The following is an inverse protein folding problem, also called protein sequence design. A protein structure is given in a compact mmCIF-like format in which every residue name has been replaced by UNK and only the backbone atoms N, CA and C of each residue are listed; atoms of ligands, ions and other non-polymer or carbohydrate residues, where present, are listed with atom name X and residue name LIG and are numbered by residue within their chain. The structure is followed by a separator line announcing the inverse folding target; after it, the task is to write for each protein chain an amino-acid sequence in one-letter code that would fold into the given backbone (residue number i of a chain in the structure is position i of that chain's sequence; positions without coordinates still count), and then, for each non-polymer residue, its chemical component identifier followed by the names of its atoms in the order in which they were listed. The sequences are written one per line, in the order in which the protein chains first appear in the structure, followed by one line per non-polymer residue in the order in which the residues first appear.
data_IF_084207175006
#
_entry.id   IF_084207175006
#
_cell.length_a   1.000
_cell.length_b   1.000
_cell.length_c   1.000
_cell.angle_alpha   90.00
_cell.angle_beta   90.00
_cell.angle_gamma   90.00
#
_symmetry.space_group_name_H-M   'P 1'
#
loop_
_entity.id
_entity.type
_entity.pdbx_description
1 polymer ?
#
# COMPACT_ATOMS: atom_id res chain seq x y z
N UNK A 1 -63.32 5.81 19.72
CA UNK A 1 -62.57 7.27 19.16
C UNK A 1 -61.13 7.36 20.08
N UNK A 2 -59.87 5.96 20.71
CA UNK A 2 -58.97 6.31 21.65
C UNK A 2 -57.87 5.31 21.33
N UNK A 3 -58.20 4.41 19.89
CA UNK A 3 -57.05 3.21 19.95
C UNK A 3 -56.08 3.64 18.70
N UNK A 4 -55.89 4.50 18.18
CA UNK A 4 -55.57 4.45 16.59
C UNK A 4 -54.07 5.38 16.46
N UNK A 5 -54.03 5.81 17.77
CA UNK A 5 -52.69 7.16 17.86
C UNK A 5 -51.06 6.14 18.41
N UNK A 6 -51.00 5.10 19.00
CA UNK A 6 -49.67 4.36 19.49
C UNK A 6 -49.07 3.72 18.63
N UNK A 7 -49.85 3.17 16.96
CA UNK A 7 -48.86 2.46 16.44
C UNK A 7 -47.68 3.35 15.25
N UNK A 8 -48.10 4.23 15.05
CA UNK A 8 -47.37 4.95 13.94
C UNK A 8 -45.84 5.67 14.92
N UNK A 9 -45.39 6.05 15.99
CA UNK A 9 -44.10 6.25 16.76
C UNK A 9 -43.54 4.95 16.45
N UNK A 10 -43.91 3.98 16.89
CA UNK A 10 -42.65 2.67 16.69
C UNK A 10 -42.10 2.69 15.37
N UNK A 11 -42.87 2.52 14.38
CA UNK A 11 -41.77 2.52 13.23
C UNK A 11 -41.00 3.29 12.81
N UNK A 12 -40.86 4.95 12.81
CA UNK A 12 -39.99 6.04 13.03
C UNK A 12 -38.80 5.65 13.57
N UNK A 13 -38.82 5.21 14.75
CA UNK A 13 -37.86 4.24 15.63
C UNK A 13 -36.82 4.10 15.30
N UNK A 14 -37.39 2.64 14.62
CA UNK A 14 -36.25 1.82 13.85
C UNK A 14 -35.50 2.36 12.38
N UNK A 15 -36.23 3.49 11.31
CA UNK A 15 -35.24 3.91 10.29
C UNK A 15 -34.28 5.16 10.86
N UNK A 16 -33.77 5.39 12.14
CA UNK A 16 -32.82 6.13 12.95
C UNK A 16 -31.53 5.23 13.26
N UNK A 17 -31.97 4.00 13.74
CA UNK A 17 -30.71 2.50 14.27
C UNK A 17 -29.82 2.28 12.97
N UNK A 18 -29.99 2.19 11.93
CA UNK A 18 -28.82 2.15 10.96
C UNK A 18 -27.78 2.43 9.98
N UNK A 19 -27.59 4.35 10.23
CA UNK A 19 -26.59 4.70 9.68
C UNK A 19 -25.65 5.02 10.89
N UNK A 20 -25.49 4.52 11.77
CA UNK A 20 -24.27 4.44 13.06
C UNK A 20 -23.23 3.98 12.56
N UNK A 21 -23.00 2.47 11.73
CA UNK A 21 -22.01 1.55 11.49
C UNK A 21 -21.67 1.83 10.25
N UNK A 22 -21.44 2.28 9.36
CA UNK A 22 -20.59 2.97 8.02
C UNK A 22 -19.56 3.76 8.63
N UNK A 23 -19.21 4.03 9.29
CA UNK A 23 -17.95 4.27 10.04
C UNK A 23 -17.25 3.40 11.16
N UNK A 24 -17.14 1.92 11.01
CA UNK A 24 -16.40 1.20 11.64
C UNK A 24 -15.32 1.91 10.79
N UNK A 25 -14.12 2.71 11.88
CA UNK A 25 -12.94 3.59 11.32
C UNK A 25 -12.29 2.20 11.01
N UNK A 26 -11.67 1.70 9.61
CA UNK A 26 -11.19 0.76 9.62
C UNK A 26 -9.15 1.72 10.01
N UNK A 27 -9.04 0.95 10.38
CA UNK A 27 -7.90 1.27 11.33
C UNK A 27 -6.95 0.95 10.20
N UNK A 28 -6.13 2.50 10.23
CA UNK A 28 -5.44 2.63 8.84
C UNK A 28 -4.33 1.31 9.67
N UNK A 29 -4.12 0.75 8.52
CA UNK A 29 -3.15 -0.20 8.88
C UNK A 29 -1.50 0.32 8.98
N UNK A 30 -0.77 0.66 7.90
CA UNK A 30 0.28 1.74 8.14
C UNK A 30 -0.03 2.86 7.32
N UNK A 31 -0.91 2.74 6.51
CA UNK A 31 -1.05 3.85 5.21
C UNK A 31 -2.05 4.95 6.04
N UNK A 32 -2.15 5.72 6.20
CA UNK A 32 -3.09 7.28 6.09
C UNK A 32 -3.69 8.00 4.96
N UNK A 33 -2.97 7.83 3.88
CA UNK A 33 -3.12 8.53 2.63
C UNK A 33 -4.02 7.47 1.92
N UNK A 34 -5.01 8.12 1.27
CA UNK A 34 -5.90 7.64 0.12
C UNK A 34 -5.30 7.61 -0.94
N UNK A 35 -5.96 6.49 -2.14
CA UNK A 35 -5.35 6.61 -3.33
C UNK A 35 -6.41 8.33 -4.25
N UNK A 36 -5.65 8.03 -5.28
CA UNK A 36 -5.93 9.09 -6.22
C UNK A 36 -5.55 10.77 -5.82
N UNK A 37 -4.79 10.92 -4.49
CA UNK A 37 -4.35 12.32 -3.89
C UNK A 37 -3.49 12.33 -4.55
N UNK A 38 -3.48 13.95 -4.76
CA UNK A 38 -2.50 14.65 -5.28
C UNK A 38 -1.02 15.07 -4.94
N UNK A 39 -0.04 15.18 -5.10
CA UNK A 39 1.33 15.28 -4.62
C UNK A 39 1.11 16.39 -2.95
N UNK A 40 0.59 17.73 -3.88
CA UNK A 40 -0.08 18.52 -2.89
C UNK A 40 -0.69 17.90 -1.65
N UNK A 41 -1.81 17.44 -1.88
CA UNK A 41 -2.71 16.79 -0.84
C UNK A 41 -1.97 15.62 0.32
N UNK A 42 -1.07 14.76 -0.87
CA UNK A 42 -0.36 13.91 0.25
C UNK A 42 0.69 14.46 1.10
N UNK A 43 1.28 15.82 1.06
CA UNK A 43 1.97 16.63 1.66
C UNK A 43 1.16 17.30 3.06
N UNK A 44 -0.08 17.93 2.76
CA UNK A 44 -1.07 18.49 4.08
C UNK A 44 -1.66 17.12 4.57
N UNK A 45 -1.55 16.24 4.09
CA UNK A 45 -1.96 14.68 5.35
C UNK A 45 -0.64 14.44 5.60
N UNK A 46 0.46 14.41 5.39
CA UNK A 46 1.71 13.73 5.82
C UNK A 46 1.71 15.02 7.32
N UNK A 47 2.48 14.39 8.65
CA UNK A 47 3.03 15.06 9.59
C UNK A 47 3.80 15.82 9.46
N UNK A 48 4.70 14.60 8.79
CA UNK A 48 6.56 14.93 8.48
C UNK A 48 6.70 15.62 7.24
N UNK A 49 7.86 16.70 7.18
CA UNK A 49 8.16 17.54 5.53
C UNK A 49 8.80 16.37 4.73
N UNK A 50 8.28 16.31 3.81
CA UNK A 50 9.49 15.23 2.88
C UNK A 50 10.94 15.81 2.84
N UNK A 51 12.00 14.79 2.56
CA UNK A 51 13.32 14.73 2.55
C UNK A 51 13.63 14.76 1.09
N UNK A 52 12.80 14.71 0.17
CA UNK A 52 12.96 14.88 -1.57
C UNK A 52 11.36 15.00 -2.05
N UNK A 53 11.17 15.97 -3.20
CA UNK A 53 10.07 15.93 -3.97
C UNK A 53 10.35 16.05 -5.38
N UNK A 54 10.28 15.09 -5.80
CA UNK A 54 10.15 14.94 -7.07
C UNK A 54 8.99 15.21 -7.87
N UNK A 55 9.27 14.97 -9.48
CA UNK A 55 7.25 15.14 -10.14
C UNK A 55 7.12 14.36 -10.00
N UNK A 56 7.14 12.97 -9.98
CA UNK A 56 6.70 11.47 -9.79
C UNK A 56 6.58 10.74 -8.08
N UNK A 57 7.22 11.46 -7.84
CA UNK A 57 7.75 10.64 -6.32
C UNK A 57 7.89 11.91 -5.14
N UNK A 58 7.16 11.47 -3.97
CA UNK A 58 7.96 12.30 -2.55
C UNK A 58 8.35 11.25 -1.71
N UNK A 59 9.44 11.44 -1.09
CA UNK A 59 10.10 10.92 0.13
C UNK A 59 10.23 11.19 1.13
N UNK A 60 9.76 10.36 2.38
CA UNK A 60 10.00 11.01 3.82
C UNK A 60 10.97 10.22 4.66
N UNK A 61 11.68 10.33 5.60
CA UNK A 61 12.56 9.75 6.00
C UNK A 61 12.00 10.03 7.56
N UNK A 62 12.33 8.86 8.62
CA UNK A 62 11.95 9.50 9.87
C UNK A 62 10.35 9.18 10.36
N UNK A 63 10.04 8.21 9.15
CA UNK A 63 8.29 7.86 9.65
C UNK A 63 8.20 7.24 10.68
N UNK A 64 7.22 7.78 11.79
CA UNK A 64 6.74 6.71 13.00
C UNK A 64 5.80 5.46 12.72
N UNK A 65 6.55 4.48 12.65
CA UNK A 65 5.40 2.87 12.14
C UNK A 65 5.94 1.74 13.11
N UNK A 66 4.79 1.47 13.72
CA UNK A 66 4.87 0.77 14.80
C UNK A 66 5.77 2.08 15.91
N UNK A 67 6.95 0.63 16.35
CA UNK A 67 7.73 1.16 17.10
C UNK A 67 8.95 1.52 16.92
N UNK A 68 8.98 1.41 15.38
CA UNK A 68 10.53 2.19 14.60
C UNK A 68 10.25 3.13 13.46
N UNK A 69 11.28 3.60 13.40
CA UNK A 69 11.55 4.90 12.30
C UNK A 69 12.04 3.93 10.58
N UNK A 70 10.69 4.18 9.87
CA UNK A 70 11.06 3.71 8.53
C UNK A 70 10.99 5.06 7.71
N UNK A 71 11.40 4.52 6.20
CA UNK A 71 10.94 5.49 4.89
C UNK A 71 10.02 5.24 4.43
N UNK A 72 9.91 6.08 3.46
CA UNK A 72 8.38 5.98 2.95
C UNK A 72 8.37 6.99 1.59
N UNK A 73 8.48 6.01 1.12
CA UNK A 73 8.36 6.17 -0.57
C UNK A 73 7.08 6.45 -1.04
N UNK A 74 6.17 7.48 -1.76
CA UNK A 74 4.84 7.79 -2.55
C UNK A 74 5.10 7.75 -3.97
N UNK A 75 4.77 7.29 -4.52
CA UNK A 75 5.07 7.11 -6.17
C UNK A 75 3.55 7.72 -7.05
N UNK A 76 3.62 8.48 -7.99
CA UNK A 76 2.44 9.38 -8.67
C UNK A 76 2.74 8.84 -10.29
N UNK A 77 1.57 8.73 -10.91
CA UNK A 77 0.82 8.46 -11.81
C UNK A 77 0.78 10.03 -12.43
N UNK A 78 1.12 11.19 -12.97
CA UNK A 78 1.05 12.71 -13.28
C UNK A 78 0.29 12.94 -12.26
N UNK A 79 -0.69 13.13 -11.81
CA UNK A 79 -1.47 13.96 -10.76
C UNK A 79 -2.12 13.15 -9.43
N UNK A 80 -1.78 11.65 -9.62
CA UNK A 80 -2.59 10.68 -9.07
C UNK A 80 -1.30 9.35 -8.17
N UNK A 81 -1.95 9.63 -7.05
CA UNK A 81 -0.97 8.34 -5.79
C UNK A 81 -1.31 7.46 -6.76
N UNK A 82 -0.37 6.33 -7.09
CA UNK A 82 -0.31 4.79 -7.16
C UNK A 82 0.05 4.06 -6.42
N UNK A 83 1.11 4.55 -5.46
CA UNK A 83 2.05 3.79 -5.09
C UNK A 83 2.64 3.77 -3.53
N UNK A 84 2.66 3.41 -2.28
CA UNK A 84 3.47 3.88 -0.84
C UNK A 84 4.26 2.71 -0.42
N UNK A 85 5.69 2.78 -0.22
CA UNK A 85 6.76 1.86 -0.42
C UNK A 85 7.04 2.39 1.27
N UNK A 86 6.69 1.33 2.41
CA UNK A 86 7.15 1.96 3.76
C UNK A 86 8.73 0.63 3.47
N UNK A 87 9.78 1.38 3.75
CA UNK A 87 11.41 0.32 3.82
C UNK A 87 11.69 0.95 4.89
N UNK A 88 12.79 -0.01 5.75
CA UNK A 88 13.53 -0.56 6.60
C UNK A 88 15.03 -1.15 6.11
N UNK A 89 15.76 -0.56 5.97
CA UNK A 89 17.12 -1.38 5.77
C UNK A 89 18.10 -1.41 6.99
N UNK A 90 19.17 -2.53 6.85
CA UNK A 90 20.50 -2.31 8.01
C UNK A 90 21.13 -1.11 7.84
N UNK A 91 21.10 -0.61 9.19
CA UNK A 91 22.13 0.45 9.00
C UNK A 91 23.28 0.22 9.93
N UNK A 92 23.98 1.37 10.75
CA UNK A 92 24.54 0.90 12.18
C UNK A 92 24.08 0.62 12.95
N UNK A 93 22.57 0.97 13.43
CA UNK A 93 21.83 0.80 14.47
C UNK A 93 20.53 -0.12 14.22
N UNK A 94 20.23 -0.59 12.96
CA UNK A 94 19.63 -1.40 12.63
C UNK A 94 19.98 -2.74 11.95
N UNK A 95 19.95 -3.54 13.00
CA UNK A 95 20.66 -5.31 12.35
C UNK A 95 19.62 -6.25 11.95
N UNK A 96 20.29 -7.38 11.26
CA UNK A 96 19.52 -8.17 10.38
C UNK A 96 18.60 -8.67 11.30
N UNK A 97 18.59 -8.61 12.41
CA UNK A 97 17.49 -9.34 14.25
C UNK A 97 16.56 -8.40 14.17
N UNK A 98 16.74 -7.05 13.52
CA UNK A 98 15.19 -6.13 14.05
C UNK A 98 14.85 -6.24 12.65
N UNK A 99 15.51 -6.15 11.29
CA UNK A 99 14.82 -6.44 10.01
C UNK A 99 13.82 -7.71 9.85
N UNK A 100 14.14 -8.57 10.51
CA UNK A 100 13.45 -10.11 10.92
C UNK A 100 12.13 -9.92 12.13
N UNK A 101 12.55 -9.44 13.05
CA UNK A 101 11.35 -8.78 13.66
C UNK A 101 9.95 -8.33 13.29
N UNK A 102 10.92 -7.07 12.61
CA UNK A 102 10.23 -6.31 11.97
C UNK A 102 9.09 -6.64 11.05
N UNK A 103 10.07 -7.33 10.19
CA UNK A 103 8.80 -8.52 8.97
C UNK A 103 7.95 -9.30 9.95
N UNK A 104 7.97 -9.69 10.68
CA UNK A 104 7.06 -10.70 11.15
C UNK A 104 6.14 -10.09 11.91
N UNK A 105 6.31 -9.17 12.71
CA UNK A 105 5.43 -8.10 13.18
C UNK A 105 4.37 -7.36 11.77
N UNK A 106 5.47 -6.72 11.21
CA UNK A 106 3.96 -6.34 9.86
C UNK A 106 3.41 -7.36 9.12
N UNK A 107 3.90 -8.72 8.95
CA UNK A 107 3.52 -9.67 8.29
C UNK A 107 1.92 -10.03 9.48
N UNK A 108 2.36 -10.22 10.91
CA UNK A 108 1.35 -10.15 11.75
C UNK A 108 -0.04 -9.06 11.55
N UNK A 109 0.26 -7.75 11.35
CA UNK A 109 -0.53 -6.38 11.05
C UNK A 109 -1.38 -6.78 10.17
N UNK A 110 -0.66 -7.37 9.04
CA UNK A 110 -1.30 -7.00 8.02
C UNK A 110 -2.46 -8.78 7.83
N UNK A 111 -1.94 -9.34 8.17
CA UNK A 111 -2.69 -10.74 8.18
C UNK A 111 -3.80 -10.66 9.31
N UNK A 112 -4.00 -9.70 10.29
CA UNK A 112 -4.89 -9.37 11.68
C UNK A 112 -6.12 -8.76 10.38
N UNK A 113 -5.41 -7.87 9.45
CA UNK A 113 -6.66 -7.14 8.70
C UNK A 113 -7.08 -7.31 7.50
N UNK A 114 -6.00 -8.61 7.11
CA UNK A 114 -5.87 -8.57 5.07
C UNK A 114 -6.36 -10.52 5.02
N UNK A 115 -6.31 -10.96 6.45
CA UNK A 115 -6.22 -12.05 6.52
C UNK A 115 -4.53 -13.63 6.12
N UNK A 116 -4.58 -14.35 6.30
CA UNK A 116 -3.52 -15.03 5.57
C UNK A 116 -3.31 -14.56 4.03
N UNK A 117 -1.89 -14.08 3.74
CA UNK A 117 -1.11 -13.68 2.35
C UNK A 117 -0.34 -15.09 2.08
N UNK A 118 -0.42 -14.75 0.50
CA UNK A 118 -0.04 -15.91 -0.31
C UNK A 118 1.68 -16.08 -0.21
N UNK A 119 2.35 -16.53 0.36
CA UNK A 119 3.96 -16.58 0.21
C UNK A 119 4.74 -17.02 -0.57
N UNK A 120 5.46 -16.27 -1.06
CA UNK A 120 7.07 -16.92 -2.08
C UNK A 120 7.99 -16.46 -2.17
N UNK A 121 9.05 -17.24 -2.71
CA UNK A 121 9.94 -17.22 -1.72
C UNK A 121 11.20 -16.88 -3.63
N UNK A 122 11.81 -15.55 -4.09
CA UNK A 122 12.52 -15.15 -5.18
C UNK A 122 14.16 -15.47 -4.73
N UNK A 123 14.57 -16.32 -5.15
CA UNK A 123 16.18 -16.32 -4.65
C UNK A 123 16.32 -15.93 -2.72
N UNK A 124 16.94 -15.40 -2.55
CA UNK A 124 16.85 -15.02 -0.88
C UNK A 124 16.09 -13.73 -0.42
N UNK A 125 15.19 -13.73 -1.09
CA UNK A 125 13.97 -12.46 -1.09
C UNK A 125 12.45 -13.51 -0.63
N UNK A 126 11.86 -13.47 0.67
CA UNK A 126 11.13 -14.10 0.73
C UNK A 126 9.48 -12.80 1.01
N UNK A 127 8.66 -12.92 0.23
CA UNK A 127 7.64 -12.09 -0.46
C UNK A 127 6.47 -12.96 -0.29
N UNK A 128 5.50 -11.77 0.76
CA UNK A 128 3.96 -12.43 1.42
C UNK A 128 3.08 -11.27 0.68
N UNK A 129 1.79 -11.87 0.03
CA UNK A 129 1.36 -10.88 -0.71
C UNK A 129 -0.18 -11.21 -0.12
N UNK A 130 -0.82 -9.98 -0.29
CA UNK A 130 -2.44 -9.61 -0.06
C UNK A 130 -2.85 -8.88 -1.24
N UNK A 131 -4.15 -8.93 -1.60
CA UNK A 131 -4.98 -8.57 -2.04
C UNK A 131 -6.04 -7.83 -1.89
N UNK A 132 -6.68 -6.75 -2.28
CA UNK A 132 -7.97 -6.19 -2.19
C UNK A 132 -8.73 -6.13 -3.28
N UNK A 133 -9.79 -5.51 -3.75
CA UNK A 133 -10.08 -4.94 -4.77
C UNK A 133 -9.93 -3.94 -5.42
N UNK A 134 -9.15 -3.03 -4.67
CA UNK A 134 -8.56 -1.85 -5.41
C UNK A 134 -6.80 -2.06 -4.96
N UNK A 135 -5.82 -3.12 -3.90
CA UNK A 135 -4.83 -2.51 -3.11
C UNK A 135 -4.40 -3.74 -3.79
N UNK A 136 -3.26 -3.89 -4.21
CA UNK A 136 -2.14 -4.80 -4.06
C UNK A 136 -1.49 -4.95 -3.02
N UNK A 137 -0.58 -5.65 -1.91
CA UNK A 137 0.08 -4.90 -0.99
C UNK A 137 1.30 -6.60 -0.68
N UNK A 138 2.31 -5.75 -0.82
CA UNK A 138 3.47 -6.51 -1.15
C UNK A 138 4.41 -6.63 0.17
N UNK A 139 4.80 -7.69 1.08
CA UNK A 139 5.83 -7.80 2.38
C UNK A 139 7.16 -8.32 1.81
N UNK A 140 8.01 -7.81 1.72
CA UNK A 140 9.24 -7.97 0.77
C UNK A 140 10.48 -8.44 1.95
N UNK A 141 11.03 -9.11 2.04
CA UNK A 141 11.93 -9.50 3.04
C UNK A 141 13.41 -10.01 2.62
N UNK A 142 14.11 -9.97 2.70
CA UNK A 142 15.56 -10.68 2.11
C UNK A 142 16.77 -9.75 2.16
N UNK A 143 18.12 -10.21 1.54
CA UNK A 143 19.33 -9.50 1.81
C UNK A 143 19.34 -9.07 0.13
N UNK A 144 19.41 -7.92 -0.08
CA UNK A 144 19.93 -6.89 -1.24
C UNK A 144 21.16 -6.65 -1.16
N UNK A 145 22.21 -5.64 -2.50
CA UNK A 145 23.91 -5.66 -2.61
C UNK A 145 24.34 -5.07 -1.07
N UNK A 146 23.49 -4.35 -0.81
CA UNK A 146 23.48 -3.41 0.47
C UNK A 146 23.17 -4.11 2.53
N UNK A 147 22.80 -5.42 2.39
CA UNK A 147 22.50 -6.10 3.35
C UNK A 147 20.84 -6.30 3.15
N UNK A 148 20.12 -6.32 4.63
CA UNK A 148 18.66 -7.34 4.78
C UNK A 148 18.05 -6.08 4.84
N UNK A 149 17.19 -5.95 4.11
CA UNK A 149 16.22 -5.04 3.89
C UNK A 149 14.49 -5.41 4.06
N UNK A 150 13.15 -4.72 4.32
CA UNK A 150 12.32 -5.30 4.60
C UNK A 150 11.17 -4.12 3.77
N UNK A 151 10.58 -3.68 2.86
CA UNK A 151 9.81 -3.34 2.13
C UNK A 151 8.14 -3.53 2.34
N UNK A 152 7.48 -2.72 3.00
CA UNK A 152 5.94 -3.05 2.79
C UNK A 152 5.30 -2.11 1.40
N UNK A 153 5.16 -2.53 0.37
CA UNK A 153 4.48 -1.95 -0.84
C UNK A 153 2.84 -2.32 -0.46
N UNK A 154 2.41 -0.66 -0.42
CA UNK A 154 1.11 -0.65 -1.07
C UNK A 154 0.80 -0.26 -2.80
N UNK A 155 0.22 -0.69 -3.76
CA UNK A 155 0.08 -0.73 -5.60
C UNK A 155 -1.23 -0.22 -5.55
N UNK A 156 -1.72 0.85 -6.01
CA UNK A 156 -3.04 0.97 -6.10
C UNK A 156 -3.39 0.04 -7.67
N UNK A 157 -4.31 -0.96 -7.85
CA UNK A 157 -4.46 -1.91 -8.85
C UNK A 157 -5.53 -2.05 -9.96
N UNK A 158 -6.14 -0.18 -9.51
CA UNK A 158 -7.33 0.42 -10.17
C UNK A 158 -6.67 1.63 -10.99
N UNK A 159 -5.96 2.16 -10.44
CA UNK A 159 -5.24 3.74 -10.87
C UNK A 159 -4.53 4.09 -11.83
N UNK A 160 -4.18 3.24 -12.50
CA UNK A 160 -3.56 2.52 -13.38
C UNK A 160 -4.44 3.08 -15.20
N UNK A 161 -5.73 2.47 -14.81
CA UNK A 161 -7.20 3.03 -15.88
C UNK A 161 -6.42 4.22 -16.66
N UNK A 162 -5.67 4.22 -17.35
CA UNK A 162 -5.11 5.64 -18.05
C UNK A 162 -3.38 5.00 -19.28
N UNK A 163 -3.07 3.84 -18.88
CA UNK A 163 -2.04 3.54 -19.78
C UNK A 163 -2.49 3.13 -21.11
N UNK A 164 -1.90 3.28 -22.27
CA UNK A 164 -2.38 2.98 -23.57
C UNK A 164 -1.83 1.38 -23.54
N UNK A 165 -2.59 0.58 -23.38
CA UNK A 165 -2.48 -1.14 -24.08
C UNK A 165 -1.06 -1.28 -24.39
N UNK A 166 -0.39 -1.53 -24.12
CA UNK A 166 1.00 -2.31 -24.12
C UNK A 166 0.68 -2.56 -25.59
N UNK A 167 1.32 -2.16 -26.79
CA UNK A 167 1.53 -2.24 -28.19
C UNK A 167 1.57 -3.42 -28.38
N UNK A 168 0.45 -4.48 -28.69
CA UNK A 168 0.34 -5.39 -28.65
C UNK A 168 1.53 -6.22 -29.59
N UNK A 169 2.61 -7.41 -28.51
CA UNK A 169 3.57 -7.33 -28.92
C UNK A 169 4.06 -8.38 -30.44
N UNK A 170 4.60 -7.06 -30.84
CA UNK A 170 5.34 -7.23 -31.76
C UNK A 170 6.15 -8.72 -32.30
N UNK A 171 5.58 -9.28 -32.70
CA UNK A 171 5.92 -10.90 -33.12
C UNK A 171 7.27 -10.84 -33.87
N UNK A 172 7.76 -11.27 -32.88
CA UNK A 172 9.52 -10.95 -32.92
C UNK A 172 10.06 -11.79 -34.42
N UNK A 173 10.00 -10.96 -35.32
CA UNK A 173 10.98 -11.04 -37.12
C UNK A 173 12.05 -11.26 -36.81
N UNK A 174 13.18 -12.59 -36.69
CA UNK A 174 14.33 -12.73 -36.72
C UNK A 174 14.82 -11.45 -37.94
N UNK A 175 15.90 -10.81 -38.05
CA UNK A 175 15.97 -10.14 -39.20
C UNK A 175 17.18 -11.62 -39.97
N UNK A 176 17.01 -11.35 -41.43
CA UNK A 176 17.88 -12.31 -41.91
C UNK A 176 19.14 -12.02 -42.21
N UNK A 177 19.95 -13.41 -41.66
CA UNK A 177 21.10 -13.52 -41.86
C UNK A 177 21.83 -12.83 -42.44
N UNK A 178 22.65 -12.11 -41.27
CA UNK A 178 24.02 -10.87 -41.75
C UNK A 178 24.77 -12.02 -42.70
N UNK A 179 25.10 -11.86 -44.13
CA UNK A 179 26.33 -12.37 -44.57
C UNK A 179 27.70 -11.99 -44.32
N UNK A 180 28.25 -12.91 -43.87
CA UNK A 180 29.54 -11.95 -43.08
C UNK A 180 30.44 -12.49 -44.68
N UNK A 181 31.20 -11.06 -44.82
CA UNK A 181 32.29 -10.68 -45.58
C UNK A 181 33.70 -10.67 -45.07
#
# INVERSE_FOLDING_TARGET
MRSYLIGVVACIACLYATTVNLHAQQTPDFRAVRWGLRPKEVRETETLKPSSVKREKLTYTGVPLADRTVGLDYDFNGDSLVSASYFLYTTASVTKDDIMAASAEFEALLNAKYGPGKKSLLGDVRNTVWQTPRTQINLSVGNVDRGWSLEVQYLCRVCTEGQPKAPAQTTFKPRKDIKDF
#
